data_IF_220026589899
#
_entry.id   IF_220026589899
#
_cell.length_a   1.000
_cell.length_b   1.000
_cell.length_c   1.000
_cell.angle_alpha   90.00
_cell.angle_beta   90.00
_cell.angle_gamma   90.00
#
_symmetry.space_group_name_H-M   'P 1'
#
loop_
_entity.id
_entity.type
_entity.pdbx_description
1 polymer ?
#
# COMPACT_ATOMS: atom_id res chain seq x y z
N UNK A 1 -2.75 4.74 0.39
CA UNK A 1 -2.87 3.58 -0.50
C UNK A 1 -4.32 2.79 -0.05
N UNK A 2 -4.69 2.86 0.94
CA UNK A 2 -5.58 1.74 1.58
C UNK A 2 -6.62 2.58 0.57
N UNK A 3 -6.94 3.36 0.33
CA UNK A 3 -8.51 4.08 0.05
C UNK A 3 -8.51 4.25 -1.88
N UNK A 4 -7.41 3.72 -2.25
CA UNK A 4 -6.88 3.60 -3.67
C UNK A 4 -7.08 2.69 -4.26
N UNK A 5 -7.36 1.13 -3.98
CA UNK A 5 -7.65 -0.11 -3.86
C UNK A 5 -9.28 -0.26 -4.62
N UNK A 6 -9.03 -0.84 -5.27
CA UNK A 6 -10.95 -1.20 -6.20
C UNK A 6 -11.70 -1.45 -4.62
N UNK A 7 -13.23 -1.92 -4.94
CA UNK A 7 -13.85 -3.03 -4.09
C UNK A 7 -13.59 -4.00 -3.43
N UNK A 8 -12.52 -4.61 -3.89
CA UNK A 8 -12.23 -5.89 -3.31
C UNK A 8 -10.15 -5.32 -2.43
N UNK A 9 -10.42 -4.19 -2.52
CA UNK A 9 -8.95 -3.74 -1.76
C UNK A 9 -7.55 -4.33 -2.38
N UNK A 10 -7.60 -4.78 -4.45
CA UNK A 10 -6.76 -4.73 -4.84
C UNK A 10 -5.91 -3.57 -5.78
N UNK A 11 -4.71 -3.67 -5.66
CA UNK A 11 -4.20 -2.17 -5.94
C UNK A 11 -3.30 -2.65 -7.48
N UNK A 12 -3.64 -0.93 -8.77
CA UNK A 12 -2.75 -1.43 -9.91
C UNK A 12 -1.69 -0.74 -10.14
N UNK A 13 -0.93 -0.45 -10.97
CA UNK A 13 0.14 0.33 -11.24
C UNK A 13 0.07 1.23 -11.12
N UNK A 14 -0.72 2.24 -11.59
CA UNK A 14 -0.76 3.22 -11.68
C UNK A 14 -1.90 3.80 -11.11
N UNK A 15 -2.01 4.83 -9.97
CA UNK A 15 -3.31 5.71 -9.82
C UNK A 15 -3.58 7.21 -10.22
N UNK A 16 -4.40 7.72 -11.21
CA UNK A 16 -5.16 8.49 -11.96
C UNK A 16 -4.83 9.94 -10.75
N UNK A 17 -4.40 11.15 -10.97
CA UNK A 17 -4.91 11.95 -9.61
C UNK A 17 -6.70 12.63 -9.56
N UNK A 18 -7.65 11.80 -10.46
CA UNK A 18 -8.63 11.20 -9.99
C UNK A 18 -9.03 10.52 -8.79
N UNK A 19 -8.15 9.59 -8.85
CA UNK A 19 -7.95 8.73 -7.88
C UNK A 19 -8.41 7.01 -8.53
N UNK A 20 -9.05 7.23 -9.88
CA UNK A 20 -9.36 5.95 -10.68
C UNK A 20 -7.43 5.07 -10.86
N UNK A 21 -8.11 4.01 -10.96
CA UNK A 21 -6.80 3.16 -10.88
C UNK A 21 -6.70 2.40 -11.73
N UNK A 22 -5.29 2.75 -12.93
CA UNK A 22 -5.36 2.41 -14.29
C UNK A 22 -4.12 1.61 -14.39
N UNK A 23 -3.87 0.80 -15.67
CA UNK A 23 -2.75 -0.20 -15.74
C UNK A 23 -3.29 -1.44 -15.41
N UNK A 24 -2.49 -2.40 -14.73
CA UNK A 24 -2.37 -3.79 -15.14
C UNK A 24 -2.79 -4.09 -13.29
N UNK A 25 -4.16 -4.46 -13.20
CA UNK A 25 -4.62 -5.24 -11.94
C UNK A 25 -5.12 -6.59 -12.00
N UNK A 26 -4.50 -7.46 -10.88
CA UNK A 26 -3.75 -6.99 -9.67
C UNK A 26 -2.70 -7.03 -10.07
N UNK A 27 -1.81 -6.10 -9.11
CA UNK A 27 -0.49 -5.16 -9.28
C UNK A 27 0.21 -5.89 -7.89
N UNK A 28 1.16 -6.87 -7.99
CA UNK A 28 1.74 -7.94 -6.84
C UNK A 28 2.97 -6.82 -6.21
N UNK A 29 3.42 -6.41 -6.44
CA UNK A 29 4.74 -5.51 -6.20
C UNK A 29 3.91 -4.46 -4.95
N UNK A 30 2.85 -3.09 -5.47
CA UNK A 30 2.05 -2.48 -4.78
C UNK A 30 1.83 -3.28 -3.50
N UNK A 31 1.22 -4.73 -3.41
CA UNK A 31 0.76 -5.16 -1.89
C UNK A 31 1.91 -5.98 -1.63
N UNK A 32 3.02 -6.19 -2.22
CA UNK A 32 4.57 -6.08 -1.34
C UNK A 32 5.21 -5.47 -0.65
N UNK A 33 4.83 -4.12 -1.37
CA UNK A 33 5.31 -3.02 -0.97
C UNK A 33 4.27 -2.20 0.59
N UNK A 34 3.12 -2.29 -0.02
CA UNK A 34 1.87 -1.79 1.10
C UNK A 34 2.26 -2.77 2.54
N UNK A 35 2.73 -4.15 2.53
CA UNK A 35 2.99 -5.17 3.43
C UNK A 35 4.50 -4.87 4.32
N UNK A 36 5.10 -4.45 3.09
CA UNK A 36 6.50 -3.94 3.61
C UNK A 36 6.55 -2.55 4.62
N UNK A 37 5.88 -1.87 4.26
CA UNK A 37 5.65 -0.91 4.92
C UNK A 37 5.14 -0.55 6.33
N UNK A 38 3.98 -1.23 5.99
CA UNK A 38 3.00 -1.87 7.50
C UNK A 38 4.64 -2.70 8.39
N UNK A 39 4.90 -3.17 7.94
CA UNK A 39 6.20 -4.04 8.86
C UNK A 39 7.11 -3.17 9.34
N UNK A 40 7.77 -1.84 8.52
CA UNK A 40 8.60 -1.03 8.64
C UNK A 40 7.75 0.07 9.81
N UNK A 41 6.59 0.14 9.46
CA UNK A 41 5.97 1.13 10.32
C UNK A 41 5.85 0.54 12.10
N UNK A 42 5.72 -0.30 12.00
CA UNK A 42 5.89 -1.58 13.36
C UNK A 42 6.97 -1.38 14.29
N UNK A 43 7.89 -2.09 13.09
CA UNK A 43 9.48 -1.56 13.61
C UNK A 43 10.13 -0.25 14.44
N UNK A 44 9.52 0.63 13.68
CA UNK A 44 9.93 2.16 13.78
C UNK A 44 9.25 2.80 15.24
N UNK A 45 7.66 2.35 15.64
CA UNK A 45 6.80 2.26 16.21
C UNK A 45 7.80 1.52 17.94
N UNK A 46 7.52 0.69 17.09
CA UNK A 46 8.25 -0.36 18.75
C UNK A 46 9.96 0.02 19.20
N UNK A 47 10.34 0.97 17.98
CA UNK A 47 11.91 1.29 18.58
C UNK A 47 11.60 2.93 19.03
N UNK A 48 9.98 3.68 19.14
CA UNK A 48 10.24 4.56 19.82
C UNK A 48 9.70 4.26 20.85
N UNK A 49 8.80 3.42 21.28
CA UNK A 49 8.34 3.01 22.33
C UNK A 49 9.47 2.27 23.55
N UNK A 50 10.36 1.92 23.34
CA UNK A 50 11.09 1.42 23.90
C UNK A 50 12.68 2.38 24.64
N UNK A 51 12.41 3.99 24.28
CA UNK A 51 13.12 4.73 24.58
C UNK A 51 12.27 5.98 25.54
#
# INVERSE_FOLDING_TARGET
MLSFGNHLHIFSDEIARSGEQLGNTPQAFSHLALISAAFNLDRTLATHHRR
#
